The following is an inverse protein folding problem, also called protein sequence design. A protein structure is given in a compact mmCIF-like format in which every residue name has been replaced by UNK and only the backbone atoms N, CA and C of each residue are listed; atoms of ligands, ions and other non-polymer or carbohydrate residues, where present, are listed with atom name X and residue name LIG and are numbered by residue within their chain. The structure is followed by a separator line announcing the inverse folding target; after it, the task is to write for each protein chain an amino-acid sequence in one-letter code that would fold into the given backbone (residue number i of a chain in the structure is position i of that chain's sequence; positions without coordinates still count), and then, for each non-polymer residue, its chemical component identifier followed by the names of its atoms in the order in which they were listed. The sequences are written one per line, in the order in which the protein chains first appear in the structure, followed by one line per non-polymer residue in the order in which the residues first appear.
data_IF_287399347272
#
_entry.id   IF_287399347272
#
_cell.length_a   1.000
_cell.length_b   1.000
_cell.length_c   1.000
_cell.angle_alpha   90.00
_cell.angle_beta   90.00
_cell.angle_gamma   90.00
#
_symmetry.space_group_name_H-M   'P 1'
#
loop_
_entity.id
_entity.type
_entity.pdbx_description
1 polymer ?
#
# COMPACT_ATOMS: atom_id res chain seq x y z
N UNK A 1 13.90 3.41 -17.95
CA UNK A 1 14.88 2.37 -17.81
C UNK A 1 14.97 0.81 -18.08
N UNK A 2 13.45 1.16 -18.14
CA UNK A 2 12.92 -1.22 -18.58
C UNK A 2 12.26 -1.33 -17.32
N UNK A 3 12.02 -0.14 -16.50
CA UNK A 3 11.04 -0.61 -15.09
C UNK A 3 9.46 -0.26 -16.09
N UNK A 4 8.59 -1.56 -15.46
CA UNK A 4 6.99 -1.32 -15.83
C UNK A 4 6.57 -0.25 -14.96
N UNK A 5 5.46 0.12 -15.42
CA UNK A 5 4.69 1.32 -15.08
C UNK A 5 3.64 0.85 -15.27
N UNK A 6 2.49 1.22 -13.86
CA UNK A 6 1.15 0.31 -13.94
C UNK A 6 0.28 1.76 -13.61
N UNK A 7 0.04 2.57 -14.56
CA UNK A 7 -1.28 3.52 -14.25
C UNK A 7 -2.46 2.62 -13.56
N UNK A 8 -2.74 2.72 -11.95
CA UNK A 8 -4.29 2.37 -11.84
C UNK A 8 -5.31 3.83 -11.43
N UNK A 9 -4.81 4.99 -11.88
CA UNK A 9 -6.01 5.57 -11.36
C UNK A 9 -5.36 7.51 -12.08
N UNK A 10 -3.93 7.86 -12.37
CA UNK A 10 -3.20 9.02 -12.70
C UNK A 10 -3.65 9.76 -13.78
N UNK A 11 -3.63 8.71 -15.49
CA UNK A 11 -4.27 9.35 -16.48
C UNK A 11 -5.34 8.35 -16.74
N UNK A 12 -5.38 7.49 -16.02
CA UNK A 12 -6.77 6.14 -16.32
C UNK A 12 -8.09 6.35 -15.01
N UNK A 13 -9.18 6.08 -15.34
CA UNK A 13 -10.20 6.01 -14.46
C UNK A 13 -10.49 5.42 -13.20
N UNK A 14 -8.99 3.90 -12.98
CA UNK A 14 -9.34 3.18 -12.42
C UNK A 14 -10.54 2.32 -12.23
N UNK A 15 -10.57 1.24 -10.87
CA UNK A 15 -11.80 0.72 -10.53
C UNK A 15 -11.58 0.40 -9.15
N UNK A 16 -12.71 0.19 -8.71
CA UNK A 16 -12.23 -0.50 -7.13
C UNK A 16 -11.57 -2.31 -7.60
N UNK A 17 -11.70 -2.42 -8.33
CA UNK A 17 -11.25 -3.94 -8.44
C UNK A 17 -9.66 -3.27 -8.70
N UNK A 18 -9.22 -2.45 -9.62
CA UNK A 18 -7.98 -2.46 -9.49
C UNK A 18 -7.54 -1.77 -7.97
N UNK A 19 -8.02 -0.82 -7.37
CA UNK A 19 -7.42 -0.85 -6.02
C UNK A 19 -7.65 -1.75 -5.25
N UNK A 20 -8.12 -3.15 -5.60
CA UNK A 20 -8.31 -3.91 -4.42
C UNK A 20 -7.00 -5.14 -4.80
N UNK A 21 -6.62 -4.70 -6.49
CA UNK A 21 -5.49 -5.60 -6.97
C UNK A 21 -4.02 -4.72 -6.35
N UNK A 22 -4.01 -3.61 -6.43
CA UNK A 22 -3.12 -2.80 -5.85
C UNK A 22 -2.82 -3.38 -4.43
N UNK A 23 -3.80 -2.92 -3.61
CA UNK A 23 -3.86 -3.18 -2.50
C UNK A 23 -3.14 -5.10 -1.95
N UNK A 24 -3.29 -5.57 -2.06
CA UNK A 24 -3.42 -7.63 -2.62
C UNK A 24 -1.39 -7.57 -3.12
N UNK A 25 -0.97 -6.64 -4.10
CA UNK A 25 0.16 -6.59 -4.63
C UNK A 25 0.95 -5.95 -3.35
N UNK A 26 0.19 -4.58 -2.75
CA UNK A 26 1.04 -4.35 -1.19
C UNK A 26 1.49 -4.87 -0.51
N UNK A 27 0.03 -5.64 0.10
CA UNK A 27 0.37 -7.17 0.71
C UNK A 27 1.25 -8.02 0.39
N UNK A 28 2.00 -8.02 -0.20
CA UNK A 28 3.01 -9.08 -1.33
C UNK A 28 1.97 -10.45 -1.50
N UNK A 29 1.05 -10.57 -2.10
CA UNK A 29 0.43 -11.82 -2.06
C UNK A 29 0.03 -12.94 -0.96
N UNK A 30 0.29 -11.98 0.06
CA UNK A 30 -0.11 -12.69 1.69
C UNK A 30 -1.15 -12.18 2.00
N UNK A 31 -1.92 -11.27 1.35
CA UNK A 31 -3.50 -10.92 1.77
C UNK A 31 -4.67 -11.05 0.75
N UNK A 32 -5.45 -11.31 1.40
CA UNK A 32 -6.94 -11.19 0.71
C UNK A 32 -7.56 -10.00 0.69
N UNK A 33 -8.22 -9.21 -0.26
CA UNK A 33 -9.00 -8.04 -0.21
C UNK A 33 -10.25 -8.12 -0.98
N UNK A 34 -11.55 -8.17 -0.35
CA UNK A 34 -12.50 -7.87 -0.77
C UNK A 34 -13.45 -6.71 -1.01
N UNK A 35 -14.42 -6.45 -1.59
CA UNK A 35 -15.31 -5.78 -1.43
C UNK A 35 -16.80 -6.12 -1.39
N UNK A 36 -17.35 -5.78 0.07
CA UNK A 36 -18.87 -6.53 -0.24
C UNK A 36 -19.90 -5.15 0.26
N UNK A 37 -21.37 -5.37 0.10
CA UNK A 37 -22.18 -4.48 0.67
C UNK A 37 -22.29 -4.63 1.61
N UNK A 38 -22.02 -3.94 3.15
CA UNK A 38 -22.36 -3.41 4.37
C UNK A 38 -23.74 -3.39 4.19
N UNK A 39 -24.73 -3.74 4.64
CA UNK A 39 -26.04 -3.66 4.61
C UNK A 39 -26.69 -3.12 6.20
N UNK A 40 -25.49 -3.05 6.92
CA UNK A 40 -26.21 -2.55 8.63
C UNK A 40 -25.35 -0.72 8.75
N UNK A 41 -24.50 -0.60 7.49
CA UNK A 41 -24.14 0.77 7.12
C UNK A 41 -24.87 1.15 6.27
N UNK A 42 -25.70 2.10 6.67
CA UNK A 42 -27.04 2.94 5.96
C UNK A 42 -26.24 4.18 5.15
N UNK A 43 -25.07 4.49 5.21
CA UNK A 43 -24.80 5.80 4.69
C UNK A 43 -23.29 5.42 3.46
N UNK A 44 -22.68 4.45 3.84
CA UNK A 44 -21.26 3.87 3.48
C UNK A 44 -21.84 2.09 2.95
N UNK A 45 -22.27 2.10 2.30
CA UNK A 45 -22.62 0.61 1.78
C UNK A 45 -21.55 -0.20 1.33
N UNK A 46 -20.22 0.46 0.71
CA UNK A 46 -19.69 -0.53 0.03
C UNK A 46 -18.34 -0.76 0.99
N UNK A 47 -17.70 -1.83 1.47
CA UNK A 47 -16.45 -1.92 2.59
C UNK A 47 -15.69 -2.62 1.97
N UNK A 48 -14.63 -2.62 2.20
CA UNK A 48 -13.06 -2.83 1.48
C UNK A 48 -12.69 -4.13 3.41
N UNK A 49 -12.70 -5.44 3.00
CA UNK A 49 -12.00 -6.38 3.71
C UNK A 49 -10.40 -7.18 3.27
N UNK A 50 -9.84 -6.06 4.45
CA UNK A 50 -8.46 -6.98 4.04
C UNK A 50 -8.08 -8.22 5.37
N UNK A 51 -7.87 -9.27 4.67
CA UNK A 51 -7.33 -10.21 5.54
C UNK A 51 -6.16 -10.98 5.30
N UNK A 52 -5.29 -11.85 6.32
CA UNK A 52 -3.89 -12.34 6.09
C UNK A 52 -3.68 -13.18 7.19
N UNK A 53 -3.98 -14.33 6.81
CA UNK A 53 -3.07 -15.58 7.87
C UNK A 53 -1.23 -15.55 8.33
N UNK A 54 -0.88 -13.92 7.81
CA UNK A 54 0.35 -13.93 7.34
C UNK A 54 0.82 -12.13 7.77
N UNK A 55 -0.02 -11.60 8.92
CA UNK A 55 -0.45 -10.43 8.88
C UNK A 55 0.40 -9.46 9.11
N UNK A 56 1.82 -9.69 10.19
CA UNK A 56 2.69 -8.84 10.47
C UNK A 56 3.65 -8.85 8.75
N UNK A 57 3.85 -9.73 8.40
CA UNK A 57 4.83 -9.85 7.09
C UNK A 57 3.84 -8.86 5.76
N UNK A 58 2.49 -9.75 5.34
CA UNK A 58 1.83 -9.12 4.63
C UNK A 58 1.39 -7.18 4.99
N UNK A 59 1.19 -6.76 5.83
CA UNK A 59 1.07 -5.61 6.74
C UNK A 59 2.37 -5.02 6.65
N UNK A 60 3.02 -5.11 7.36
CA UNK A 60 4.19 -4.22 7.86
C UNK A 60 5.26 -4.71 7.10
N UNK A 61 5.82 -5.56 7.03
CA UNK A 61 6.83 -5.69 5.96
C UNK A 61 6.69 -5.98 4.30
N UNK A 62 5.68 -5.27 4.07
CA UNK A 62 4.55 -5.23 2.55
C UNK A 62 4.33 -4.09 2.81
N UNK A 63 2.69 -3.88 2.85
CA UNK A 63 1.90 -3.09 2.91
C UNK A 63 2.01 -1.56 3.26
N UNK A 64 2.72 -1.23 4.33
CA UNK A 64 3.01 -0.36 5.34
C UNK A 64 3.77 0.57 3.97
N UNK A 65 3.25 1.89 4.10
CA UNK A 65 3.85 2.94 3.38
C UNK A 65 4.86 3.41 4.18
N UNK A 66 5.99 2.89 4.44
CA UNK A 66 6.96 3.79 5.40
C UNK A 66 8.09 4.16 4.30
N UNK A 67 8.64 3.42 3.12
CA UNK A 67 10.14 3.93 2.41
C UNK A 67 9.13 5.23 1.61
N UNK A 68 9.78 6.42 2.03
CA UNK A 68 10.33 7.78 1.83
C UNK A 68 10.91 7.91 0.09
N UNK A 69 10.54 8.08 -1.03
CA UNK A 69 11.02 8.39 -2.14
C UNK A 69 10.85 9.70 -2.68
N UNK A 70 11.49 10.49 -1.97
CA UNK A 70 12.42 11.63 -2.05
C UNK A 70 13.39 11.96 -3.27
N UNK A 71 12.92 12.95 -4.09
CA UNK A 71 14.49 13.37 -5.37
C UNK A 71 13.56 14.46 -6.36
N UNK A 72 14.20 15.67 -6.55
CA UNK A 72 14.02 16.57 -6.86
C UNK A 72 12.88 17.32 -6.89
N UNK A 73 11.69 17.46 -7.76
CA UNK A 73 10.48 17.72 -7.45
C UNK A 73 9.50 16.86 -7.38
N UNK A 74 10.04 15.95 -6.69
CA UNK A 74 9.32 14.56 -6.67
C UNK A 74 9.16 14.01 -5.35
N UNK A 75 8.06 13.63 -4.81
CA UNK A 75 7.81 12.91 -3.29
C UNK A 75 6.78 11.53 -3.85
N UNK A 76 6.95 10.75 -3.42
CA UNK A 76 6.09 9.96 -3.00
C UNK A 76 6.22 8.92 -1.71
N UNK A 77 5.41 8.18 -1.38
CA UNK A 77 5.43 6.92 -0.23
C UNK A 77 5.63 5.89 -0.77
N UNK A 78 6.07 5.11 -0.47
CA UNK A 78 6.21 3.12 -1.14
C UNK A 78 6.02 2.29 -0.42
N UNK A 79 5.33 1.94 -0.84
CA UNK A 79 4.69 0.30 -0.48
C UNK A 79 4.79 -1.03 -1.32
N UNK A 80 4.65 -1.97 -0.28
CA UNK A 80 4.71 -3.19 -1.11
C UNK A 80 6.20 -3.64 -0.99
N UNK A 81 6.28 -5.27 -2.02
CA UNK A 81 7.05 -6.36 -1.27
C UNK A 81 8.80 -5.88 -1.79
N UNK A 82 8.96 -4.79 -2.55
CA UNK A 82 10.11 -4.08 -2.73
C UNK A 82 10.59 -4.07 -1.72
N UNK A 83 9.77 -3.11 -0.75
CA UNK A 83 10.38 -2.80 0.88
C UNK A 83 11.05 -4.11 1.52
N UNK A 84 10.92 -5.40 1.54
CA UNK A 84 11.42 -6.40 1.83
C UNK A 84 13.06 -7.01 1.78
N UNK A 85 13.11 -6.64 -0.17
CA UNK A 85 14.47 -6.26 -0.93
C UNK A 85 15.27 -5.27 0.01
N UNK A 86 15.04 -4.10 0.15
CA UNK A 86 15.52 -3.20 -0.05
C UNK A 86 16.04 -2.75 1.47
N UNK A 87 14.91 -3.04 2.69
CA UNK A 87 15.08 -3.06 3.89
C UNK A 87 15.96 -1.64 4.21
N UNK A 88 15.51 -0.40 3.92
CA UNK A 88 15.84 0.78 3.73
C UNK A 88 14.97 1.86 4.86
N UNK A 89 14.28 1.13 5.82
CA UNK A 89 13.31 1.59 6.93
C UNK A 89 13.91 1.00 8.39
N UNK A 90 13.98 1.87 9.37
CA UNK A 90 14.00 1.27 10.92
C UNK A 90 12.73 -0.05 11.22
N UNK A 91 12.10 -0.01 10.75
CA UNK A 91 10.93 -1.06 10.66
C UNK A 91 11.73 -2.20 10.58
N UNK A 92 12.40 -2.64 9.19
CA UNK A 92 12.80 -3.77 9.07
C UNK A 92 14.49 -3.86 10.47
N UNK A 93 14.56 -3.50 11.38
CA UNK A 93 15.47 -3.58 12.61
C UNK A 93 14.45 -4.61 13.12
N UNK A 94 13.04 -4.42 13.22
CA UNK A 94 12.20 -5.35 14.53
C UNK A 94 12.00 -6.35 13.29
N UNK A 95 11.79 -6.01 12.01
CA UNK A 95 11.03 -7.69 11.31
C UNK A 95 12.62 -8.33 11.05
N UNK A 96 12.65 -9.90 11.50
CA UNK A 96 13.27 -10.81 11.08
C UNK A 96 13.40 -11.11 9.82
N UNK A 97 12.22 -11.03 8.80
CA UNK A 97 12.10 -11.32 7.27
C UNK A 97 13.26 -10.35 6.23
N UNK A 98 14.15 -11.08 5.27
CA UNK A 98 14.52 -10.44 4.35
C UNK A 98 14.12 -11.27 2.92
N UNK A 99 13.63 -10.66 2.08
CA UNK A 99 13.45 -11.44 1.09
C UNK A 99 14.38 -11.55 0.07
N UNK A 100 14.56 -12.40 -0.77
CA UNK A 100 15.11 -12.92 -1.96
C UNK A 100 14.24 -13.20 -3.18
N UNK A 101 14.13 -12.47 -3.95
CA UNK A 101 13.71 -12.44 -5.29
C UNK A 101 14.12 -11.53 -6.61
N UNK A 102 13.71 -12.00 -7.50
CA UNK A 102 14.29 -11.51 -8.93
C UNK A 102 13.81 -10.33 -9.53
N UNK A 103 12.85 -10.14 -9.34
CA UNK A 103 11.83 -8.96 -9.51
C UNK A 103 11.45 -8.00 -8.40
N UNK A 104 10.89 -6.91 -8.46
CA UNK A 104 10.28 -6.54 -7.29
C UNK A 104 8.80 -5.54 -7.76
N UNK A 105 8.03 -5.40 -7.23
CA UNK A 105 6.71 -4.57 -6.99
C UNK A 105 6.39 -3.48 -5.75
N UNK A 106 6.40 -2.17 -6.14
CA UNK A 106 6.36 -0.85 -5.60
C UNK A 106 5.36 -0.01 -5.61
N UNK A 107 4.15 -0.19 -4.81
CA UNK A 107 2.97 0.80 -4.98
C UNK A 107 3.36 2.25 -4.63
N UNK A 108 2.85 3.28 -5.57
CA UNK A 108 3.23 4.61 -5.17
C UNK A 108 1.86 5.34 -4.81
N UNK A 109 1.62 6.24 -3.97
CA UNK A 109 0.62 7.10 -3.64
C UNK A 109 0.87 8.28 -4.55
N UNK A 110 0.55 8.60 -5.80
CA UNK A 110 0.93 9.66 -6.94
C UNK A 110 -0.09 10.01 -8.02
N UNK A 111 0.46 11.32 -8.45
CA UNK A 111 -0.58 11.07 -9.72
C UNK A 111 0.58 10.96 -11.02
N UNK A 112 1.61 11.02 -10.79
CA UNK A 112 2.81 10.81 -11.46
C UNK A 112 4.03 9.48 -11.47
N UNK A 113 4.32 9.06 -12.58
CA UNK A 113 5.11 7.83 -12.35
C UNK A 113 6.34 8.10 -11.83
N UNK A 114 7.08 7.47 -11.42
CA UNK A 114 8.38 8.09 -10.41
C UNK A 114 9.62 7.99 -12.07
N UNK A 115 10.68 9.45 -11.55
CA UNK A 115 11.32 9.51 -12.25
C UNK A 115 12.31 9.36 -12.62
N UNK A 116 13.80 9.38 -13.25
CA UNK A 116 14.57 7.89 -13.41
C UNK A 116 15.44 7.87 -12.06
N UNK A 117 15.74 9.19 -11.15
CA UNK A 117 16.17 9.09 -10.58
C UNK A 117 15.97 8.24 -8.94
N UNK A 118 14.25 8.12 -9.01
CA UNK A 118 13.89 6.89 -7.92
C UNK A 118 13.70 5.84 -8.97
N UNK A 119 13.98 5.78 -10.02
CA UNK A 119 13.85 4.08 -10.37
C UNK A 119 15.30 4.13 -10.16
N UNK A 120 16.63 4.42 -10.21
CA UNK A 120 17.99 4.39 -10.11
C UNK A 120 18.10 3.72 -8.41
N UNK A 121 17.42 4.74 -7.72
CA UNK A 121 17.42 4.74 -6.42
C UNK A 121 16.63 3.17 -5.80
N UNK A 122 15.85 3.21 -6.27
CA UNK A 122 14.79 1.79 -6.02
C UNK A 122 15.40 0.31 -5.99
N UNK A 123 16.21 0.76 -7.94
CA UNK A 123 17.19 -0.68 -8.62
C UNK A 123 18.35 -0.58 -7.48
N UNK A 124 18.82 0.26 -7.23
CA UNK A 124 20.27 0.14 -6.33
C UNK A 124 19.91 -0.30 -4.74
N UNK A 125 18.95 0.16 -4.21
CA UNK A 125 18.20 -0.04 -3.10
C UNK A 125 17.92 -1.76 -2.67
N UNK A 126 17.34 -2.40 -4.11
CA UNK A 126 16.53 -3.68 -4.17
C UNK A 126 17.97 -4.46 -4.72
N UNK A 127 19.09 -4.35 -5.04
CA UNK A 127 19.99 -4.52 -5.43
C UNK A 127 19.62 -5.24 -6.87
N UNK A 128 18.22 -4.97 -7.60
CA UNK A 128 17.96 -5.01 -9.22
C UNK A 128 18.06 -4.51 -10.45
N UNK A 129 18.39 -4.99 -11.10
CA UNK A 129 18.38 -4.29 -12.57
C UNK A 129 16.95 -3.29 -13.12
N UNK A 130 17.12 -2.20 -13.57
CA UNK A 130 15.64 -1.82 -13.33
C UNK A 130 15.01 -2.29 -14.50
N UNK A 131 14.99 -3.21 -15.11
CA UNK A 131 13.99 -4.06 -15.92
C UNK A 131 13.25 -5.28 -14.89
N UNK A 132 13.56 -5.26 -14.09
CA UNK A 132 13.14 -6.26 -12.95
C UNK A 132 11.80 -5.49 -11.69
N UNK A 133 11.71 -3.92 -11.98
CA UNK A 133 11.26 -3.20 -11.33
C UNK A 133 9.84 -3.16 -11.79
N UNK A 134 8.71 -3.03 -11.10
CA UNK A 134 7.33 -2.68 -11.64
C UNK A 134 6.31 -1.74 -10.50
N UNK A 135 6.26 -0.56 -10.70
CA UNK A 135 5.59 0.31 -10.02
C UNK A 135 4.07 0.17 -10.40
N UNK A 136 3.17 0.10 -9.61
CA UNK A 136 1.96 0.61 -9.50
C UNK A 136 1.63 1.87 -8.98
N UNK A 137 1.01 2.77 -9.06
CA UNK A 137 0.56 4.13 -8.75
C UNK A 137 -0.44 4.60 -9.32
N UNK A 138 -1.50 5.55 -8.43
CA UNK A 138 -2.54 6.13 -8.33
C UNK A 138 -2.79 6.68 -7.29
N UNK A 139 -2.96 8.53 -7.53
CA UNK A 139 -3.09 9.20 -6.91
C UNK A 139 -4.60 9.34 -5.70
N UNK A 140 -4.12 9.52 -4.64
CA UNK A 140 -5.59 9.73 -3.09
C UNK A 140 -6.62 9.95 -3.82
N UNK A 141 -7.38 10.48 -4.85
CA UNK A 141 -8.13 11.20 -5.49
C UNK A 141 -9.07 10.09 -6.19
N UNK A 142 -8.25 9.69 -6.70
CA UNK A 142 -8.59 8.33 -7.92
C UNK A 142 -9.27 6.78 -6.77
N UNK A 143 -10.22 6.34 -7.44
CA UNK A 143 -10.88 4.94 -6.82
C UNK A 143 -9.76 4.17 -6.28
N UNK A 144 -8.94 3.73 -7.51
CA UNK A 144 -7.58 3.09 -7.08
C UNK A 144 -6.79 3.58 -6.18
N UNK A 145 -6.45 4.47 -5.82
CA UNK A 145 -5.59 5.00 -4.52
C UNK A 145 -6.79 5.54 -3.53
N UNK A 146 -8.31 5.80 -3.92
CA UNK A 146 -8.97 5.55 -2.49
C UNK A 146 -9.23 4.43 -1.86
N UNK A 147 -9.37 2.81 -2.28
CA UNK A 147 -9.49 1.52 -2.72
C UNK A 147 -8.09 1.09 -1.56
N UNK A 148 -7.07 1.55 -2.58
CA UNK A 148 -5.76 0.75 -1.40
C UNK A 148 -5.22 1.38 -0.42
N UNK A 149 -5.50 2.46 -0.23
CA UNK A 149 -5.30 3.50 1.32
C UNK A 149 -6.65 2.58 2.34
N UNK A 150 -8.16 2.60 1.77
CA UNK A 150 -8.85 1.79 2.86
C UNK A 150 -8.21 0.28 3.21
N UNK A 151 -8.19 0.19 2.12
CA UNK A 151 -7.65 -1.27 2.26
C UNK A 151 -6.75 -1.80 3.45
N UNK A 152 -5.56 -0.44 3.94
CA UNK A 152 -4.66 -0.86 4.98
C UNK A 152 -5.65 -0.82 6.50
N UNK A 153 -6.58 -0.89 6.59
CA UNK A 153 -7.69 -1.21 7.92
C UNK A 153 -6.64 -1.78 9.18
N UNK A 154 -6.24 -3.45 7.97
CA UNK A 154 -5.93 -4.25 9.05
C UNK A 154 -3.87 -3.54 9.40
N UNK A 155 -3.38 -3.12 8.55
CA UNK A 155 -2.16 -2.55 8.35
C UNK A 155 -1.98 -1.61 9.68
N UNK A 156 -3.02 -0.52 9.42
CA UNK A 156 -2.93 0.61 10.75
C UNK A 156 -3.13 0.02 11.62
N UNK A 157 -3.86 -1.39 12.08
CA UNK A 157 -4.09 -1.79 13.26
C UNK A 157 -2.63 -2.25 14.18
N UNK A 158 -2.30 -3.01 12.88
CA UNK A 158 -0.91 -3.87 13.34
C UNK A 158 0.16 -3.05 13.58
N UNK A 159 0.31 -1.46 12.81
CA UNK A 159 1.37 -0.47 12.98
C UNK A 159 1.18 -0.05 14.38
N UNK A 160 -0.09 0.44 15.01
CA UNK A 160 -0.41 0.51 16.61
C UNK A 160 0.35 -0.21 17.04
N UNK A 161 -0.23 -1.43 17.33
CA UNK A 161 0.64 -2.49 17.73
C UNK A 161 2.03 -2.69 17.72
N UNK A 162 2.77 -2.44 17.13
CA UNK A 162 3.98 -2.64 16.92
C UNK A 162 4.56 -1.20 17.41
N UNK A 163 3.81 0.03 17.46
CA UNK A 163 4.17 1.65 17.94
C UNK A 163 4.09 1.46 19.57
N UNK A 164 3.21 0.05 20.08
CA UNK A 164 2.72 0.37 21.36
C UNK A 164 3.65 -0.95 21.73
N UNK A 165 4.52 -1.32 21.08
CA UNK A 165 5.80 -2.57 21.55
C UNK A 165 5.47 -3.49 22.16
N UNK A 166 4.09 -3.94 21.42
CA UNK A 166 3.73 -5.89 21.63
C UNK A 166 4.51 -6.51 20.77
N UNK A 167 4.98 -7.78 21.42
CA UNK A 167 5.44 -8.54 20.54
C UNK A 167 4.70 -9.12 19.10
N UNK A 168 4.97 -8.35 18.54
CA UNK A 168 4.60 -9.26 16.79
C UNK A 168 4.32 -10.66 16.71
N UNK A 169 4.99 -11.22 17.08
CA UNK A 169 5.31 -13.07 16.99
C UNK A 169 4.14 -13.37 17.45
N UNK A 170 3.52 -12.28 18.63
CA UNK A 170 2.10 -13.11 19.07
C UNK A 170 0.83 -12.80 18.18
N UNK A 171 1.12 -11.88 17.29
CA UNK A 171 -0.30 -12.02 16.08
C UNK A 171 -0.04 -12.82 15.27
N UNK A 172 -1.11 -13.62 15.18
CA UNK A 172 -1.57 -14.87 14.00
C UNK A 172 -1.82 -14.80 13.22
N UNK A 173 -3.28 -14.18 13.24
CA UNK A 173 -4.40 -14.38 12.22
C UNK A 173 -4.79 -12.36 11.75
N UNK A 174 -5.35 -11.63 11.03
CA UNK A 174 -6.02 -10.57 10.70
C UNK A 174 -6.95 -10.50 9.83
N UNK A 175 -8.12 -9.81 10.43
CA UNK A 175 -9.02 -9.32 9.44
C UNK A 175 -9.45 -7.94 9.86
N UNK A 176 -9.22 -6.79 9.04
CA UNK A 176 -9.86 -5.29 9.28
C UNK A 176 -10.56 -5.05 8.09
N UNK A 177 -11.54 -4.19 8.58
CA UNK A 177 -12.63 -3.68 7.50
C UNK A 177 -12.28 -2.29 7.59
N UNK A 178 -12.97 -1.52 6.50
CA UNK A 178 -12.78 -0.20 6.63
C UNK A 178 -13.90 0.45 5.35
N UNK A 179 -15.43 1.35 5.47
CA UNK A 179 -16.19 1.71 4.27
C UNK A 179 -15.42 2.37 3.24
N UNK A 180 -15.69 1.91 1.92
CA UNK A 180 -14.74 2.64 1.12
C UNK A 180 -15.65 4.26 0.89
N UNK A 181 -14.75 5.84 0.77
CA UNK A 181 -15.56 6.61 0.68
C UNK A 181 -15.32 7.38 -0.68
N UNK A 182 -16.57 8.81 -0.64
CA UNK A 182 -16.49 9.10 -2.12
C UNK A 182 -15.29 9.54 -2.25
N UNK A 183 -14.67 9.93 -3.68
CA UNK A 183 -13.60 10.17 -3.95
C UNK A 183 -13.78 11.80 -4.17
N UNK A 184 -12.67 12.63 -4.00
CA UNK A 184 -12.41 13.75 -3.97
C UNK A 184 -11.51 14.33 -4.95
N UNK A 185 -11.99 15.74 -5.66
CA UNK A 185 -10.90 16.31 -6.35
C UNK A 185 -9.64 16.97 -5.65
N UNK A 186 -10.02 17.65 -4.48
CA UNK A 186 -8.88 17.85 -3.73
C UNK A 186 -8.35 17.16 -3.00
N UNK A 187 -7.02 17.17 -2.96
CA UNK A 187 -6.40 16.46 -2.10
C UNK A 187 -6.00 15.77 -1.02
N UNK A 188 -6.56 16.92 0.02
CA UNK A 188 -6.23 17.47 1.38
C UNK A 188 -7.66 16.51 1.84
N UNK A 189 -9.16 16.76 1.28
CA UNK A 189 -9.97 16.39 1.52
C UNK A 189 -10.26 14.95 0.83
N UNK A 190 -9.34 14.39 0.03
CA UNK A 190 -9.15 13.38 -0.27
C UNK A 190 -8.80 12.21 0.96
N UNK A 191 -7.10 12.50 0.97
CA UNK A 191 -6.89 12.60 1.81
C UNK A 191 -7.41 12.18 3.19
N UNK A 192 -7.90 13.08 3.89
CA UNK A 192 -8.75 13.20 5.04
C UNK A 192 -9.94 12.18 5.05
N UNK A 193 -10.99 12.48 4.08
CA UNK A 193 -11.80 11.03 3.85
C UNK A 193 -11.08 9.44 3.89
N UNK A 194 -10.42 9.06 3.33
CA UNK A 194 -9.63 7.84 3.42
C UNK A 194 -9.29 7.30 4.53
N UNK A 195 -7.95 8.04 5.44
CA UNK A 195 -7.79 8.43 6.94
C UNK A 195 -9.14 7.89 7.23
N UNK A 196 -9.85 9.16 7.51
CA UNK A 196 -11.41 9.07 8.66
C UNK A 196 -11.73 7.71 8.19
N UNK A 197 -11.84 7.31 7.13
CA UNK A 197 -12.51 5.77 6.93
C UNK A 197 -12.07 5.22 7.65
N UNK A 198 -10.71 5.03 7.87
CA UNK A 198 -10.10 3.53 9.03
C UNK A 198 -10.05 4.07 10.20
N UNK A 199 -10.21 5.24 10.44
CA UNK A 199 -10.05 6.14 12.12
C UNK A 199 -11.78 5.33 12.68
N UNK A 200 -13.07 6.04 11.75
CA UNK A 200 -13.75 6.14 12.00
C UNK A 200 -15.23 5.07 11.95
N UNK A 201 -14.76 4.06 10.54
CA UNK A 201 -15.56 3.68 10.25
C UNK A 201 -15.49 1.86 10.71
#
# INVERSE_FOLDING_TARGET
LGERLIDAGAKTVGSVEAGMRMAEAAMGGLGSVSVFMDRSSQQWPFTVEARSSQPVLACLGSQYAGWNLSGQNYFAMGSGPARALARVEPLFETLSYRDIASSAVLILETAEPPPRAIVEKVGKATGLATEKLTFLYAPTQSLAGGVQIVARALEVALHKINDLKFPLENVIDGIGTAPIPAPHPDFLTAMGRTNDAIIYG
#
